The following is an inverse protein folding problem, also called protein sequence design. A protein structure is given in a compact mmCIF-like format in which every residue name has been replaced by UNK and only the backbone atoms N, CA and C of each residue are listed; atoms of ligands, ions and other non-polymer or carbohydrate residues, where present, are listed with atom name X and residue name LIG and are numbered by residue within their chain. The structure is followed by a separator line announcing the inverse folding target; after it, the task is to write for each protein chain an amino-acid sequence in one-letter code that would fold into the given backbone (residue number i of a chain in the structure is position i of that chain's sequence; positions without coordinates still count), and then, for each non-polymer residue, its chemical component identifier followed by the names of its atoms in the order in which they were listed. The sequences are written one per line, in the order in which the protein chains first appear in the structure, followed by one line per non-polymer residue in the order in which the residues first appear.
data_IF_703142901766
#
_entry.id   IF_703142901766
#
_cell.length_a   1.000
_cell.length_b   1.000
_cell.length_c   1.000
_cell.angle_alpha   90.00
_cell.angle_beta   90.00
_cell.angle_gamma   90.00
#
_symmetry.space_group_name_H-M   'P 1'
#
loop_
_entity.id
_entity.type
_entity.pdbx_description
1 polymer ?
#
# COMPACT_ATOMS: atom_id res chain seq x y z
N UNK A 1 20.20 59.78 28.50
CA UNK A 1 19.32 58.46 28.93
C UNK A 1 18.95 57.79 27.63
N UNK A 2 19.64 56.79 27.01
CA UNK A 2 19.19 55.85 25.92
C UNK A 2 18.39 54.94 26.84
N UNK A 3 17.34 54.70 26.38
CA UNK A 3 16.27 53.56 26.67
C UNK A 3 16.31 52.55 25.81
N UNK A 4 17.53 51.32 25.73
CA UNK A 4 17.59 50.47 25.16
C UNK A 4 16.46 49.35 25.44
N UNK A 5 15.28 49.04 24.23
CA UNK A 5 13.75 48.46 24.00
C UNK A 5 14.65 47.14 23.80
N UNK A 6 14.75 46.12 24.54
CA UNK A 6 15.29 44.97 24.15
C UNK A 6 14.02 44.18 23.91
N UNK A 7 13.57 43.92 22.94
CA UNK A 7 12.22 42.99 22.09
C UNK A 7 12.93 41.70 22.23
N UNK A 8 12.40 41.08 23.45
CA UNK A 8 12.75 39.59 23.67
C UNK A 8 11.30 38.84 23.06
N UNK A 9 11.81 38.20 21.04
CA UNK A 9 10.84 37.63 20.63
C UNK A 9 10.83 36.24 21.47
N UNK A 10 9.68 35.77 22.08
CA UNK A 10 9.47 34.37 22.14
C UNK A 10 9.15 33.68 20.78
N UNK A 11 9.75 33.38 20.57
CA UNK A 11 9.30 31.99 19.08
C UNK A 11 8.51 31.50 20.31
N UNK A 12 7.62 31.57 20.15
CA UNK A 12 6.73 29.86 20.21
C UNK A 12 6.74 28.82 18.84
N UNK A 13 7.42 27.88 18.93
CA UNK A 13 8.01 26.96 18.57
C UNK A 13 6.39 25.95 18.51
N UNK A 14 5.49 26.59 17.96
CA UNK A 14 4.11 25.45 17.94
C UNK A 14 4.93 24.45 17.61
N UNK A 15 4.66 23.54 18.58
CA UNK A 15 5.06 22.08 18.28
C UNK A 15 3.46 21.71 17.85
N UNK A 16 3.21 21.65 16.36
CA UNK A 16 2.48 20.99 15.96
C UNK A 16 2.78 19.43 15.87
N UNK A 17 1.56 18.85 17.07
CA UNK A 17 2.03 17.48 16.90
C UNK A 17 1.48 16.94 15.42
N UNK A 18 2.17 16.33 15.12
CA UNK A 18 1.80 15.51 14.56
C UNK A 18 0.90 14.39 14.13
N UNK A 19 -0.46 14.13 13.34
CA UNK A 19 -1.32 13.65 14.19
C UNK A 19 -1.12 11.92 13.37
N UNK A 20 -1.09 11.18 14.38
CA UNK A 20 -0.01 9.72 14.70
C UNK A 20 -0.95 8.86 14.99
N UNK A 21 -1.36 7.90 14.11
CA UNK A 21 -2.00 6.61 14.42
C UNK A 21 -1.64 5.98 16.02
N UNK A 22 -2.31 5.58 16.85
CA UNK A 22 -2.31 4.38 18.11
C UNK A 22 -2.08 3.33 17.35
N UNK A 23 -1.19 2.31 17.65
CA UNK A 23 -1.10 0.86 16.64
C UNK A 23 -1.97 -0.07 17.36
N UNK A 24 -1.46 0.00 19.16
CA UNK A 24 -1.93 -0.67 19.58
C UNK A 24 -3.43 -0.76 20.07
N UNK A 25 -4.00 0.43 19.21
CA UNK A 25 -5.84 0.60 19.37
C UNK A 25 -6.41 0.31 18.20
N UNK A 26 -6.72 -0.86 18.36
CA UNK A 26 -7.87 -1.20 16.66
C UNK A 26 -9.27 -0.45 17.39
N UNK A 27 -10.12 0.29 16.83
CA UNK A 27 -11.45 0.16 17.32
C UNK A 27 -12.51 -0.01 16.25
N UNK A 28 -11.94 -1.10 15.33
CA UNK A 28 -12.56 -1.56 14.53
C UNK A 28 -13.23 -3.59 15.06
N UNK A 29 -14.27 -3.81 15.61
CA UNK A 29 -14.97 -4.55 16.35
C UNK A 29 -14.92 -6.18 15.28
N UNK A 30 -14.33 -5.71 13.71
CA UNK A 30 -14.89 -6.56 12.67
C UNK A 30 -13.85 -7.76 12.18
N UNK A 31 -12.86 -7.92 12.81
CA UNK A 31 -11.12 -8.22 12.83
C UNK A 31 -10.77 -8.22 11.66
N UNK A 32 -11.47 -7.95 10.33
CA UNK A 32 -11.04 -7.50 8.65
C UNK A 32 -10.69 -6.18 8.41
N UNK A 33 -10.93 -5.01 9.49
CA UNK A 33 -10.68 -4.17 9.49
C UNK A 33 -10.01 -3.46 10.35
N UNK A 34 -8.81 -2.94 10.07
CA UNK A 34 -8.14 -1.85 11.42
C UNK A 34 -8.10 -0.57 11.31
N UNK A 35 -8.72 0.02 12.19
CA UNK A 35 -8.68 1.46 12.07
C UNK A 35 -8.04 2.15 13.39
N UNK A 36 -7.31 2.94 13.97
CA UNK A 36 -6.10 2.88 14.51
C UNK A 36 -6.95 4.64 15.28
N UNK A 37 -7.06 4.91 16.78
CA UNK A 37 -7.35 6.45 16.68
C UNK A 37 -6.30 7.03 16.43
N UNK A 38 -5.86 8.33 16.80
CA UNK A 38 -5.53 9.56 16.66
C UNK A 38 -5.01 9.75 18.13
N UNK A 39 -3.53 9.84 18.43
CA UNK A 39 -2.70 9.76 19.93
C UNK A 39 -3.30 11.26 20.26
N UNK A 40 -3.49 12.31 19.48
CA UNK A 40 -3.97 13.94 20.17
C UNK A 40 -5.31 14.61 19.76
N UNK A 41 -5.73 14.12 18.78
CA UNK A 41 -7.49 14.17 18.21
C UNK A 41 -8.07 12.87 18.40
N UNK A 42 -9.37 13.21 19.32
CA UNK A 42 -10.06 12.03 19.67
C UNK A 42 -11.10 12.04 18.78
N UNK A 43 -11.38 12.68 17.96
CA UNK A 43 -11.96 12.67 16.90
C UNK A 43 -11.59 12.40 15.57
N UNK A 44 -9.91 12.25 15.37
CA UNK A 44 -9.65 11.46 14.05
C UNK A 44 -9.07 9.83 13.91
N UNK A 45 -9.46 9.05 13.00
CA UNK A 45 -9.07 7.94 12.93
C UNK A 45 -8.49 7.87 11.28
N UNK A 46 -7.42 6.70 11.60
CA UNK A 46 -6.89 6.15 10.40
C UNK A 46 -6.61 5.03 10.18
N UNK A 47 -7.27 4.57 9.05
CA UNK A 47 -7.92 3.36 8.43
C UNK A 47 -6.86 2.69 7.35
N UNK A 48 -6.01 1.37 8.07
CA UNK A 48 -5.33 0.61 7.43
C UNK A 48 -6.07 0.08 6.26
N UNK A 49 -4.92 0.09 5.22
CA UNK A 49 -5.58 -0.87 3.75
C UNK A 49 -5.77 -2.31 4.16
N UNK A 50 -6.76 -3.49 3.66
CA UNK A 50 -6.83 -4.46 4.23
C UNK A 50 -6.92 -5.69 2.65
N UNK A 51 -6.64 -4.94 1.30
CA UNK A 51 -6.52 -5.43 0.16
C UNK A 51 -5.40 -4.62 -0.68
N UNK A 52 -5.20 -5.11 -1.71
CA UNK A 52 -4.28 -4.60 -2.67
C UNK A 52 -4.82 -4.52 -3.99
N UNK A 53 -5.08 -4.26 -5.05
CA UNK A 53 -5.66 -4.54 -6.40
C UNK A 53 -4.97 -3.96 -7.30
N UNK A 54 -5.11 -4.55 -8.32
CA UNK A 54 -4.34 -4.06 -9.83
C UNK A 54 -5.74 -2.80 -10.47
N UNK A 55 -4.81 -1.61 -9.91
CA UNK A 55 -5.73 -0.38 -10.78
C UNK A 55 -6.62 -0.59 -12.01
N UNK A 56 -7.56 -0.29 -12.58
CA UNK A 56 -8.23 -0.47 -13.23
C UNK A 56 -8.59 1.01 -13.82
N UNK A 57 -8.75 1.09 -15.72
CA UNK A 57 -9.39 2.31 -15.95
C UNK A 57 -10.65 2.80 -15.71
N UNK A 58 -11.18 3.61 -16.49
CA UNK A 58 -12.36 3.49 -16.46
C UNK A 58 -13.67 2.97 -16.92
N UNK A 59 -13.03 2.02 -18.09
CA UNK A 59 -13.78 1.24 -18.84
C UNK A 59 -13.61 -0.27 -17.99
N UNK A 60 -12.37 -0.61 -17.16
CA UNK A 60 -12.28 -1.37 -16.06
C UNK A 60 -11.59 -2.48 -16.62
N UNK A 61 -10.56 -2.07 -17.43
CA UNK A 61 -9.21 -2.53 -17.96
C UNK A 61 -7.78 -2.52 -17.02
N UNK A 62 -7.50 -3.86 -16.22
CA UNK A 62 -6.40 -3.70 -15.49
C UNK A 62 -5.41 -2.86 -16.50
N UNK A 63 -4.37 -1.63 -15.69
CA UNK A 63 -3.00 -1.26 -15.90
C UNK A 63 -2.23 -2.40 -15.44
N UNK A 64 -1.80 -3.47 -16.39
CA UNK A 64 -1.08 -4.92 -16.15
C UNK A 64 -0.53 -5.14 -17.75
N UNK A 65 0.35 -5.11 -17.83
CA UNK A 65 1.15 -5.28 -18.98
C UNK A 65 1.98 -6.54 -19.23
N UNK A 66 2.03 -7.02 -19.92
CA UNK A 66 2.99 -8.58 -19.94
C UNK A 66 3.74 -8.24 -21.81
N UNK A 67 5.20 -8.14 -21.45
CA UNK A 67 6.14 -7.53 -22.96
C UNK A 67 7.09 -8.74 -23.27
N UNK A 68 7.59 -9.57 -24.12
CA UNK A 68 8.47 -9.95 -24.45
C UNK A 68 9.03 -9.56 -25.43
N UNK A 69 10.48 -9.25 -25.37
CA UNK A 69 11.13 -8.71 -26.08
C UNK A 69 12.83 -9.52 -26.65
N UNK A 70 13.31 -8.61 -27.35
CA UNK A 70 14.66 -9.54 -27.93
C UNK A 70 15.90 -8.71 -27.08
N UNK A 71 16.52 -9.61 -26.60
CA UNK A 71 17.53 -9.37 -25.70
C UNK A 71 18.81 -9.81 -26.24
N UNK A 72 19.67 -9.20 -27.25
CA UNK A 72 20.60 -9.60 -27.97
C UNK A 72 20.08 -10.72 -28.97
N UNK A 73 21.01 -11.47 -30.01
CA UNK A 73 20.67 -12.11 -30.65
C UNK A 73 19.56 -13.51 -30.80
N UNK A 74 19.70 -13.93 -29.92
CA UNK A 74 19.31 -15.42 -29.73
C UNK A 74 18.93 -15.23 -28.14
N UNK A 75 18.16 -14.40 -27.74
CA UNK A 75 17.36 -14.21 -26.49
C UNK A 75 16.40 -13.38 -26.26
N UNK A 76 15.07 -14.00 -25.89
CA UNK A 76 14.05 -12.93 -25.75
C UNK A 76 14.09 -13.12 -23.92
N UNK A 77 14.16 -11.24 -23.47
CA UNK A 77 13.33 -11.21 -22.00
C UNK A 77 11.75 -10.95 -21.88
N UNK A 78 11.55 -10.41 -21.17
CA UNK A 78 10.09 -10.20 -20.93
C UNK A 78 10.18 -9.08 -19.46
N UNK A 79 9.21 -8.72 -19.65
CA UNK A 79 8.79 -7.33 -18.71
C UNK A 79 7.16 -7.86 -17.85
N UNK A 80 7.01 -7.58 -16.99
CA UNK A 80 5.80 -7.26 -16.09
C UNK A 80 5.50 -5.73 -15.77
N UNK A 81 4.76 -5.26 -16.24
CA UNK A 81 4.56 -4.38 -15.72
C UNK A 81 2.83 -4.25 -14.97
N UNK A 82 2.66 -2.98 -14.01
CA UNK A 82 1.78 -3.43 -13.08
C UNK A 82 1.33 -1.87 -12.41
N UNK A 83 0.22 -1.10 -12.33
CA UNK A 83 -0.06 -0.52 -11.27
C UNK A 83 -0.69 -1.24 -9.95
N UNK A 84 -0.63 -1.02 -8.84
CA UNK A 84 -1.60 -1.51 -7.15
C UNK A 84 -2.08 -0.21 -6.68
N UNK A 85 -2.60 -0.33 -6.20
CA UNK A 85 -3.81 0.33 -5.32
C UNK A 85 -4.16 -0.62 -3.86
N UNK A 86 -3.37 -0.22 -2.93
CA UNK A 86 -3.90 -0.36 -1.56
C UNK A 86 -5.20 0.02 -1.24
N UNK A 87 -6.10 -0.63 -0.66
CA UNK A 87 -7.74 -0.38 -0.79
C UNK A 87 -8.22 -0.90 1.03
N UNK A 88 -9.06 -0.70 0.86
CA UNK A 88 -10.04 -1.53 2.03
C UNK A 88 -11.38 -2.08 1.41
N UNK A 89 -11.93 -3.32 2.00
CA UNK A 89 -13.30 -3.56 1.72
C UNK A 89 -14.12 -2.56 2.25
N UNK A 90 -15.12 -2.03 1.04
CA UNK A 90 -16.10 -1.01 1.43
C UNK A 90 -17.30 -1.61 2.39
N UNK A 91 -17.74 -2.33 2.25
CA UNK A 91 -18.59 -2.64 3.13
C UNK A 91 -17.99 -3.13 4.38
N UNK A 92 -16.83 -3.48 4.61
CA UNK A 92 -16.69 -3.59 6.70
C UNK A 92 -16.44 -2.00 6.35
N UNK A 93 -15.53 -1.32 5.86
CA UNK A 93 -14.94 -0.07 6.27
C UNK A 93 -16.25 0.85 6.59
N UNK A 94 -17.48 0.75 5.85
CA UNK A 94 -18.70 1.02 6.14
C UNK A 94 -19.29 0.64 7.48
N UNK A 95 -19.44 -0.52 7.74
CA UNK A 95 -20.22 -0.90 9.07
C UNK A 95 -19.04 -0.24 10.17
N UNK A 96 -17.66 -0.29 10.43
CA UNK A 96 -16.92 0.11 11.03
C UNK A 96 -17.05 1.37 11.62
N UNK A 97 -17.08 2.54 10.58
CA UNK A 97 -17.11 3.85 10.37
C UNK A 97 -18.84 4.43 10.94
N UNK A 98 -19.51 3.20 11.26
CA UNK A 98 -21.06 3.65 11.29
C UNK A 98 -20.76 3.49 13.09
N UNK A 99 -20.18 2.36 13.47
CA UNK A 99 -20.07 1.87 14.87
C UNK A 99 -19.10 3.38 15.57
N UNK A 100 -18.55 3.72 15.11
CA UNK A 100 -17.43 4.46 15.56
C UNK A 100 -18.47 5.96 15.79
N UNK A 101 -18.80 6.27 14.29
CA UNK A 101 -19.50 7.94 14.12
C UNK A 101 -20.78 7.44 15.59
N UNK A 102 -21.57 6.53 15.46
CA UNK A 102 -22.24 6.64 16.75
C UNK A 102 -21.96 6.61 17.98
N UNK A 103 -21.09 6.37 18.14
CA UNK A 103 -20.24 6.76 19.61
C UNK A 103 -19.94 8.06 19.84
N UNK A 104 -19.13 8.58 18.60
CA UNK A 104 -18.32 9.74 18.58
C UNK A 104 -18.73 10.14 16.96
N UNK A 105 -20.18 11.04 16.85
CA UNK A 105 -20.39 12.03 15.53
C UNK A 105 -19.31 13.22 15.14
N UNK A 106 -18.37 13.41 16.01
CA UNK A 106 -17.53 14.41 14.82
C UNK A 106 -16.11 13.64 14.61
N UNK A 107 -16.41 12.58 14.59
CA UNK A 107 -15.27 11.21 13.58
C UNK A 107 -14.64 11.76 12.55
N UNK A 108 -13.15 11.83 12.23
CA UNK A 108 -13.24 11.92 10.66
C UNK A 108 -12.04 10.74 10.87
N UNK A 109 -12.27 10.22 9.22
CA UNK A 109 -11.52 9.02 8.91
C UNK A 109 -10.38 9.94 7.57
N UNK A 110 -9.60 9.20 7.94
CA UNK A 110 -8.11 9.22 7.05
C UNK A 110 -7.60 8.08 6.63
N UNK A 111 -6.57 7.96 5.28
CA UNK A 111 -5.80 6.20 5.23
C UNK A 111 -4.80 6.64 6.09
N UNK A 112 -4.33 5.78 6.31
CA UNK A 112 -2.70 5.42 7.18
C UNK A 112 -1.98 6.37 6.08
N UNK A 113 -1.26 6.92 6.46
CA UNK A 113 -0.23 7.37 5.83
C UNK A 113 1.77 6.36 5.60
N UNK A 114 1.62 5.82 4.88
CA UNK A 114 2.71 5.16 4.31
C UNK A 114 4.11 6.17 4.38
N UNK A 115 5.30 5.67 5.27
CA UNK A 115 6.74 6.39 4.89
C UNK A 115 7.46 5.17 4.13
N UNK A 116 7.26 4.27 3.63
CA UNK A 116 7.32 3.53 2.31
C UNK A 116 6.87 2.48 1.91
N UNK A 117 6.30 2.14 0.94
CA UNK A 117 5.96 0.59 0.40
C UNK A 117 6.70 -0.28 -0.21
N UNK A 118 6.85 -1.23 -0.41
CA UNK A 118 7.19 -1.94 -1.23
C UNK A 118 6.66 -3.60 -2.15
N UNK A 119 6.70 -4.37 -2.62
CA UNK A 119 6.50 -5.52 -3.55
C UNK A 119 7.22 -6.39 -3.38
N UNK A 120 7.11 -6.82 -2.01
CA UNK A 120 8.44 -8.51 -2.28
C UNK A 120 7.91 -9.50 -2.61
N UNK A 121 8.90 -10.49 -3.32
CA UNK A 121 8.99 -11.44 -3.58
C UNK A 121 9.15 -12.67 -2.51
N UNK A 122 8.26 -13.45 -2.58
CA UNK A 122 8.18 -14.36 -1.59
C UNK A 122 8.21 -15.93 -2.26
N UNK A 123 8.74 -16.64 -1.66
CA UNK A 123 8.81 -18.64 -2.66
C UNK A 123 9.14 -18.58 -3.34
N UNK A 124 9.20 -18.87 -4.68
CA UNK A 124 9.46 -19.67 -5.70
C UNK A 124 10.09 -18.00 -6.08
N UNK A 125 9.51 -16.99 -6.44
CA UNK A 125 9.38 -16.11 -6.92
C UNK A 125 10.76 -14.95 -7.38
N UNK A 126 11.45 -15.17 -6.38
CA UNK A 126 13.07 -14.79 -6.05
C UNK A 126 14.15 -15.26 -7.76
N UNK A 127 13.27 -16.44 -7.77
CA UNK A 127 14.15 -17.49 -8.73
C UNK A 127 14.37 -17.12 -10.32
N UNK A 128 12.79 -16.39 -10.29
CA UNK A 128 12.16 -16.60 -11.65
C UNK A 128 12.20 -14.92 -11.86
N UNK A 129 12.09 -14.13 -11.18
CA UNK A 129 12.38 -12.73 -11.42
C UNK A 129 13.88 -12.04 -11.50
N UNK A 130 14.27 -11.73 -12.80
CA UNK A 130 15.83 -11.11 -12.65
C UNK A 130 16.38 -9.93 -11.89
N UNK A 131 15.32 -8.63 -12.29
CA UNK A 131 15.04 -7.46 -11.45
C UNK A 131 13.76 -6.94 -11.24
N UNK A 132 13.11 -6.22 -10.49
CA UNK A 132 12.38 -5.31 -10.05
C UNK A 132 12.21 -4.17 -9.42
N UNK A 133 11.23 -2.92 -9.66
CA UNK A 133 11.15 -1.52 -9.49
C UNK A 133 10.00 -1.83 -8.77
N UNK A 134 9.30 -1.77 -7.55
CA UNK A 134 8.41 -1.84 -6.73
C UNK A 134 8.44 -1.20 -5.45
N UNK A 135 9.57 -0.78 -4.95
CA UNK A 135 10.09 0.17 -3.78
C UNK A 135 9.67 1.78 -4.09
N UNK A 136 8.47 2.20 -3.45
CA UNK A 136 8.07 3.83 -2.83
C UNK A 136 7.85 3.81 -1.89
N UNK A 137 8.87 5.06 -1.83
CA UNK A 137 8.96 6.41 -0.59
C UNK A 137 7.45 7.16 -0.60
N UNK A 138 7.06 6.91 0.36
CA UNK A 138 5.48 7.82 0.51
C UNK A 138 4.05 6.43 0.24
N UNK A 139 3.35 7.31 0.55
CA UNK A 139 2.23 6.82 0.07
C UNK A 139 1.13 7.00 0.61
N UNK A 140 -0.38 6.69 0.19
CA UNK A 140 -1.83 6.79 1.33
C UNK A 140 -2.17 5.57 0.64
N UNK A 141 -3.67 5.42 1.14
CA UNK A 141 -4.57 4.20 0.92
C UNK A 141 -5.41 4.79 -0.56
N UNK A 142 -4.95 4.18 -1.44
CA UNK A 142 -6.06 4.86 -2.28
C UNK A 142 -5.00 5.10 -3.86
N UNK A 143 -3.34 5.58 -3.60
CA UNK A 143 -2.52 5.66 -4.23
C UNK A 143 -2.35 5.03 -5.01
N UNK A 144 -1.81 5.10 -6.01
CA UNK A 144 -1.24 4.02 -7.27
C UNK A 144 -0.04 3.63 -7.24
N UNK A 145 0.17 2.71 -7.22
CA UNK A 145 2.05 2.19 -7.24
C UNK A 145 2.68 1.53 -8.44
N UNK A 146 3.47 1.92 -8.98
CA UNK A 146 3.88 1.39 -10.44
C UNK A 146 5.00 -0.12 -9.76
N UNK A 147 4.77 -1.18 -10.42
CA UNK A 147 5.80 -2.00 -10.16
C UNK A 147 5.89 -2.85 -11.57
N UNK A 148 7.72 -2.71 -12.06
CA UNK A 148 7.95 -3.12 -12.89
C UNK A 148 9.18 -4.45 -12.79
N UNK A 149 8.47 -5.59 -12.98
CA UNK A 149 9.54 -7.09 -12.84
C UNK A 149 9.98 -7.27 -14.44
N UNK A 150 11.69 -7.47 -14.15
CA UNK A 150 12.11 -8.40 -15.54
C UNK A 150 12.10 -9.61 -14.84
N UNK A 151 11.72 -10.58 -16.31
CA UNK A 151 12.03 -11.92 -15.97
C UNK A 151 12.78 -12.95 -16.61
N UNK A 152 13.70 -13.95 -15.52
CA UNK A 152 14.80 -14.74 -16.44
C UNK A 152 14.03 -15.44 -17.31
N UNK A 153 14.84 -15.76 -18.09
CA UNK A 153 14.34 -17.07 -19.16
C UNK A 153 13.36 -17.95 -18.60
N UNK A 154 13.66 -18.53 -17.41
CA UNK A 154 12.55 -19.48 -16.47
C UNK A 154 11.17 -18.83 -16.12
N UNK A 155 11.34 -17.67 -15.84
CA UNK A 155 10.08 -16.61 -15.35
C UNK A 155 9.19 -16.64 -16.67
N UNK A 156 10.01 -16.53 -17.46
CA UNK A 156 9.07 -15.81 -18.96
C UNK A 156 8.48 -16.78 -19.24
N UNK A 157 9.03 -18.21 -19.50
CA UNK A 157 7.84 -19.55 -19.91
C UNK A 157 7.23 -19.91 -18.80
N UNK A 158 7.43 -19.93 -17.73
CA UNK A 158 6.12 -20.21 -16.28
C UNK A 158 5.22 -19.30 -16.87
N UNK A 159 5.59 -17.57 -17.07
CA UNK A 159 4.37 -16.52 -17.13
C UNK A 159 3.54 -16.73 -18.18
N UNK A 160 3.92 -16.97 -19.68
CA UNK A 160 3.80 -17.43 -20.57
C UNK A 160 2.22 -18.33 -20.79
N UNK A 161 3.16 -19.20 -19.57
CA UNK A 161 2.33 -20.68 -20.20
C UNK A 161 0.98 -20.33 -19.06
N UNK A 162 1.12 -19.36 -18.09
CA UNK A 162 0.43 -19.01 -16.75
C UNK A 162 -0.72 -18.20 -17.64
N UNK A 163 -0.35 -17.26 -18.24
CA UNK A 163 -1.01 -16.38 -18.87
C UNK A 163 -2.01 -17.31 -19.43
N UNK A 164 -1.94 -18.24 -20.90
CA UNK A 164 -2.14 -18.79 -21.88
C UNK A 164 -3.30 -19.53 -21.51
N UNK A 165 -3.01 -20.31 -20.38
CA UNK A 165 -3.84 -21.36 -19.45
C UNK A 165 -5.18 -20.55 -18.42
N UNK A 166 -4.71 -19.23 -18.51
CA UNK A 166 -5.68 -18.82 -17.61
C UNK A 166 -5.75 -18.96 -15.95
N UNK A 167 -4.49 -19.81 -15.50
CA UNK A 167 -4.11 -20.12 -14.18
C UNK A 167 -4.03 -19.09 -13.41
N UNK A 168 -3.72 -18.94 -11.88
CA UNK A 168 -3.65 -18.03 -11.00
C UNK A 168 -2.43 -17.87 -11.55
N UNK A 169 -1.74 -16.82 -11.45
CA UNK A 169 -0.36 -15.82 -11.98
C UNK A 169 0.62 -16.34 -10.88
N UNK A 170 0.21 -15.29 -10.37
CA UNK A 170 1.35 -15.14 -8.58
C UNK A 170 0.68 -14.90 -7.52
N UNK A 171 1.49 -14.88 -6.11
CA UNK A 171 0.85 -14.29 -4.95
C UNK A 171 2.01 -13.30 -4.70
N UNK A 172 1.85 -12.21 -4.56
CA UNK A 172 3.11 -11.20 -4.15
C UNK A 172 2.99 -10.64 -2.37
N UNK A 173 3.55 -9.97 -2.02
CA UNK A 173 3.57 -9.62 -0.78
C UNK A 173 3.61 -7.63 -0.84
N UNK A 174 2.46 -7.27 -1.08
CA UNK A 174 2.75 -6.01 -0.39
C UNK A 174 3.25 -4.98 0.72
N UNK A 175 3.95 -4.71 1.08
CA UNK A 175 4.94 -4.08 2.50
C UNK A 175 4.10 -2.98 2.44
N UNK A 176 3.92 -2.38 3.51
CA UNK A 176 4.14 -0.89 3.76
C UNK A 176 4.30 -0.81 5.07
N UNK A 177 4.89 0.36 5.48
CA UNK A 177 5.53 0.92 6.47
C UNK A 177 4.73 2.33 6.96
N UNK A 178 4.58 2.60 9.16
CA UNK A 178 4.27 3.85 8.98
C UNK A 178 4.79 4.15 10.20
N UNK A 179 4.81 5.19 10.51
CA UNK A 179 5.35 6.04 11.52
C UNK A 179 3.93 6.17 12.44
N UNK A 180 4.22 5.87 14.04
CA UNK A 180 2.95 5.33 15.22
C UNK A 180 3.31 5.44 16.30
N UNK A 181 2.22 5.62 17.07
CA UNK A 181 2.72 5.35 18.76
C UNK A 181 2.23 3.88 19.31
N UNK A 182 2.26 3.43 20.04
CA UNK A 182 1.64 2.79 21.11
C UNK A 182 1.63 3.63 22.46
N UNK A 183 0.32 3.13 23.42
CA UNK A 183 -0.26 3.86 24.03
C UNK A 183 0.74 2.68 25.22
N UNK A 184 1.24 3.40 26.51
CA UNK A 184 1.96 2.47 27.56
C UNK A 184 0.88 2.57 28.32
N UNK A 185 1.16 1.41 29.71
CA UNK A 185 0.25 1.56 30.83
C UNK A 185 0.07 2.01 31.60
N UNK A 186 1.09 3.17 31.47
CA UNK A 186 1.24 4.37 32.49
C UNK A 186 0.19 5.88 31.59
N UNK A 187 -0.44 5.75 30.39
CA UNK A 187 -0.94 6.46 29.65
C UNK A 187 -0.59 7.16 28.62
N UNK A 188 1.16 7.31 28.76
CA UNK A 188 2.56 8.08 27.87
C UNK A 188 2.26 7.36 26.47
N UNK A 189 2.78 7.75 25.23
CA UNK A 189 3.25 7.20 24.10
C UNK A 189 4.43 6.70 24.46
N UNK A 190 4.75 6.10 23.15
CA UNK A 190 6.28 5.47 22.42
C UNK A 190 6.49 5.91 20.99
N UNK A 191 6.90 6.46 20.14
CA UNK A 191 7.34 6.07 19.05
C UNK A 191 7.67 5.29 18.31
N UNK A 192 6.69 4.21 17.60
CA UNK A 192 6.69 3.19 16.74
C UNK A 192 6.75 3.10 14.88
N UNK A 193 7.96 2.53 14.90
CA UNK A 193 7.60 1.90 13.13
C UNK A 193 7.00 0.95 12.70
N UNK A 194 6.05 0.88 12.06
CA UNK A 194 5.99 -0.61 11.86
C UNK A 194 5.69 -0.99 10.51
N UNK A 195 5.95 -2.47 10.27
CA UNK A 195 5.77 -2.86 8.69
C UNK A 195 4.85 -3.63 9.00
N UNK A 196 3.78 -3.43 7.55
CA UNK A 196 2.38 -4.73 7.80
C UNK A 196 2.26 -5.00 6.23
N UNK A 197 2.11 -6.62 6.31
CA UNK A 197 1.75 -7.42 4.86
C UNK A 197 0.90 -7.59 4.38
N UNK A 198 0.12 -7.42 3.77
CA UNK A 198 -0.89 -7.58 2.08
C UNK A 198 -0.66 -8.30 1.44
N UNK A 199 -1.19 -9.63 1.24
CA UNK A 199 -1.02 -10.73 -0.10
C UNK A 199 -1.49 -10.15 -1.23
N UNK A 200 -1.36 -9.80 -2.31
CA UNK A 200 -1.56 -9.39 -3.59
C UNK A 200 -1.91 -10.81 -4.61
N UNK A 201 -3.03 -10.97 -4.91
CA UNK A 201 -3.48 -12.10 -5.79
C UNK A 201 -3.50 -12.03 -6.92
N UNK A 202 -2.45 -11.92 -7.82
CA UNK A 202 -2.91 -11.91 -9.08
C UNK A 202 -3.13 -13.14 -10.02
N UNK A 203 -4.76 -13.28 -10.56
CA UNK A 203 -5.25 -14.58 -10.90
C UNK A 203 -5.84 -14.09 -12.79
N UNK A 204 -5.02 -14.95 -13.15
CA UNK A 204 -4.70 -14.93 -14.91
C UNK A 204 -6.05 -15.08 -15.39
N UNK A 205 -7.91 -15.40 -14.55
CA UNK A 205 -8.65 -15.58 -15.00
C UNK A 205 -9.42 -14.16 -15.46
N UNK A 206 -8.79 -12.83 -14.72
CA UNK A 206 -9.07 -11.60 -14.52
C UNK A 206 -8.29 -11.33 -16.01
N UNK A 207 -6.71 -11.24 -15.82
CA UNK A 207 -6.41 -11.17 -16.93
C UNK A 207 -6.29 -11.89 -18.78
N UNK A 208 -6.86 -12.45 -18.41
CA UNK A 208 -7.60 -13.38 -19.88
C UNK A 208 -8.45 -12.80 -20.36
N UNK A 209 -9.31 -11.79 -19.74
CA UNK A 209 -10.85 -11.19 -20.50
C UNK A 209 -9.68 -10.29 -21.16
N UNK A 210 -8.74 -9.76 -21.48
CA UNK A 210 -7.60 -8.43 -22.00
C UNK A 210 -6.49 -9.28 -22.70
N UNK A 211 -6.81 -9.45 -23.43
CA UNK A 211 -5.42 -10.16 -24.38
C UNK A 211 -4.38 -9.08 -24.61
N UNK A 212 -5.14 -8.09 -25.64
CA UNK A 212 -4.43 -7.00 -25.58
C UNK A 212 -3.08 -6.07 -24.24
N UNK A 213 -3.49 -6.95 -23.41
CA UNK A 213 -2.37 -6.53 -22.34
C UNK A 213 -1.26 -7.42 -22.29
N UNK A 214 -1.38 -8.58 -23.26
CA UNK A 214 -0.03 -9.57 -23.63
C UNK A 214 0.48 -9.75 -24.73
N UNK A 215 1.51 -9.16 -25.14
CA UNK A 215 2.49 -8.91 -26.12
C UNK A 215 3.75 -9.67 -26.51
N UNK A 216 3.25 -10.47 -27.33
CA UNK A 216 4.55 -11.42 -28.01
C UNK A 216 5.54 -10.40 -28.60
N UNK A 217 6.65 -10.74 -28.58
CA UNK A 217 7.43 -10.10 -29.79
C UNK A 217 8.35 -10.77 -30.13
#
# INVERSE_FOLDING_TARGET
MKKSFLILGLLFICEMSLAIPVVNENVANSGVMTIYPDHADANRYYVAPNVVTIAKNTAGVPFFAYDEYRSGTFSTAAIVQMTLVPAYTRTELDAAKNEILAKNPAAQFSGVPFMASSLELAGELPQIIESHQCNHVGGLIGQEQSCAMTLTKKGRLLFYKALNNKTIFTTLQFYYTIQAVARKADGTFADQTLKYGIAVRIDGDQLSNYPQLIHFR
#
